data_IF_082213635674
#
_entry.id   IF_082213635674
#
_cell.length_a   1.000
_cell.length_b   1.000
_cell.length_c   1.000
_cell.angle_alpha   90.00
_cell.angle_beta   90.00
_cell.angle_gamma   90.00
#
_symmetry.space_group_name_H-M   'P 1'
#
loop_
_entity.id
_entity.type
_entity.pdbx_description
1 polymer ?
#
# COMPACT_ATOMS: atom_id res chain seq x y z
N UNK A 1 -88.42 -29.53 -36.15
CA UNK A 1 -88.18 -29.15 -37.62
C UNK A 1 -86.63 -29.92 -37.32
N UNK A 2 -86.65 -31.05 -37.69
CA UNK A 2 -86.23 -31.50 -39.23
C UNK A 2 -85.91 -30.68 -40.26
N UNK A 3 -84.73 -31.03 -40.72
CA UNK A 3 -84.70 -31.45 -41.99
C UNK A 3 -82.74 -31.57 -41.93
N UNK A 4 -81.73 -32.09 -42.92
CA UNK A 4 -82.04 -33.14 -43.29
C UNK A 4 -80.88 -33.92 -44.05
N UNK A 5 -80.88 -35.42 -44.08
CA UNK A 5 -79.64 -36.27 -44.45
C UNK A 5 -79.85 -36.20 -46.28
N UNK A 6 -78.36 -36.01 -46.59
CA UNK A 6 -77.66 -36.57 -47.51
C UNK A 6 -76.33 -36.35 -47.74
N UNK A 7 -75.66 -37.62 -48.05
CA UNK A 7 -74.70 -38.68 -48.47
C UNK A 7 -73.75 -38.46 -49.46
N UNK A 8 -72.68 -38.71 -50.04
CA UNK A 8 -71.96 -40.00 -49.71
C UNK A 8 -70.45 -39.78 -49.96
N UNK A 9 -69.65 -40.34 -49.79
CA UNK A 9 -68.32 -41.21 -50.18
C UNK A 9 -67.40 -42.59 -49.21
N UNK A 10 -68.22 -43.21 -49.52
CA UNK A 10 -66.35 -44.23 -49.79
C UNK A 10 -65.40 -44.44 -49.08
N UNK A 11 -65.12 -45.77 -47.73
CA UNK A 11 -63.90 -46.47 -47.47
C UNK A 11 -62.91 -45.75 -46.85
N UNK A 12 -62.28 -46.07 -45.77
CA UNK A 12 -60.76 -46.99 -45.89
C UNK A 12 -60.48 -48.31 -45.77
N UNK A 13 -59.83 -47.92 -46.70
CA UNK A 13 -58.86 -49.61 -46.88
C UNK A 13 -58.21 -50.18 -45.81
N UNK A 14 -57.94 -50.78 -44.90
CA UNK A 14 -57.08 -51.01 -43.67
C UNK A 14 -55.90 -52.08 -44.66
N UNK A 15 -54.66 -51.75 -44.02
CA UNK A 15 -53.55 -52.41 -44.43
C UNK A 15 -52.91 -52.70 -43.30
N UNK A 16 -53.74 -54.17 -42.91
CA UNK A 16 -52.41 -54.49 -41.59
C UNK A 16 -51.26 -55.49 -42.00
N UNK A 17 -50.20 -54.54 -41.51
CA UNK A 17 -49.15 -55.00 -41.76
C UNK A 17 -48.70 -56.88 -40.97
N UNK A 18 -48.42 -57.71 -41.20
CA UNK A 18 -48.17 -59.02 -40.27
C UNK A 18 -46.82 -59.09 -40.05
N UNK A 19 -46.73 -58.49 -38.53
CA UNK A 19 -44.84 -59.01 -37.60
C UNK A 19 -45.22 -60.51 -37.74
N UNK A 20 -45.05 -61.21 -38.42
CA UNK A 20 -44.89 -62.70 -37.72
C UNK A 20 -43.83 -62.82 -36.46
N UNK A 21 -44.73 -63.22 -35.00
CA UNK A 21 -44.27 -63.25 -33.74
C UNK A 21 -44.10 -64.63 -33.60
N UNK A 22 -42.76 -65.19 -34.21
CA UNK A 22 -42.14 -66.64 -33.65
C UNK A 22 -42.69 -66.91 -32.03
N UNK A 23 -43.14 -68.25 -31.62
CA UNK A 23 -43.55 -67.90 -30.19
C UNK A 23 -42.56 -69.41 -29.95
N UNK A 24 -41.78 -69.05 -29.23
CA UNK A 24 -41.44 -70.17 -28.31
C UNK A 24 -41.59 -70.44 -26.97
N UNK A 25 -41.96 -71.96 -27.04
CA UNK A 25 -42.49 -72.70 -25.51
C UNK A 25 -42.00 -73.24 -24.76
N UNK A 26 -41.52 -72.81 -23.52
CA UNK A 26 -40.76 -72.76 -22.59
C UNK A 26 -41.25 -73.51 -21.49
N UNK A 27 -40.59 -74.60 -20.60
CA UNK A 27 -41.23 -75.22 -19.69
C UNK A 27 -41.09 -73.85 -18.35
N UNK A 28 -41.84 -73.98 -17.36
CA UNK A 28 -42.07 -72.76 -16.14
C UNK A 28 -40.77 -72.42 -15.67
N UNK A 29 -39.55 -73.56 -15.37
CA UNK A 29 -38.85 -74.10 -15.23
C UNK A 29 -37.51 -73.72 -15.46
N UNK A 30 -37.60 -73.73 -16.71
CA UNK A 30 -36.64 -72.97 -17.84
C UNK A 30 -36.60 -71.68 -18.05
N UNK A 31 -37.88 -70.95 -18.05
CA UNK A 31 -38.44 -69.96 -18.05
C UNK A 31 -37.83 -68.91 -16.80
N UNK A 32 -38.17 -69.54 -15.50
CA UNK A 32 -37.65 -69.26 -14.50
C UNK A 32 -35.86 -68.91 -14.21
N UNK A 33 -35.43 -69.90 -14.66
CA UNK A 33 -33.74 -69.94 -14.81
C UNK A 33 -33.15 -69.34 -15.62
N UNK A 34 -33.78 -69.04 -17.34
CA UNK A 34 -33.11 -67.89 -17.37
C UNK A 34 -33.27 -66.45 -17.55
N UNK A 35 -34.49 -65.92 -16.57
CA UNK A 35 -34.97 -65.13 -16.12
C UNK A 35 -33.63 -65.12 -14.51
N UNK A 36 -33.84 -65.53 -13.81
CA UNK A 36 -32.67 -65.59 -12.52
C UNK A 36 -30.86 -64.99 -13.07
N UNK A 37 -30.75 -65.98 -14.37
CA UNK A 37 -29.40 -65.85 -15.07
C UNK A 37 -29.14 -64.36 -15.42
N UNK A 38 -30.50 -63.61 -16.13
CA UNK A 38 -30.63 -62.69 -16.61
C UNK A 38 -30.38 -61.30 -15.71
N UNK A 39 -31.05 -61.50 -14.49
CA UNK A 39 -30.68 -60.75 -13.26
C UNK A 39 -29.32 -60.50 -12.88
N UNK A 40 -28.68 -62.17 -12.11
CA UNK A 40 -28.01 -61.80 -11.92
C UNK A 40 -26.41 -61.73 -13.16
N UNK A 41 -26.93 -61.37 -14.08
CA UNK A 41 -25.73 -60.73 -15.47
C UNK A 41 -25.63 -59.59 -15.46
N UNK A 42 -27.53 -58.88 -15.25
CA UNK A 42 -27.20 -57.20 -14.83
C UNK A 42 -27.33 -56.97 -13.50
N UNK A 43 -27.17 -57.55 -12.33
CA UNK A 43 -26.40 -57.12 -11.10
C UNK A 43 -24.88 -57.48 -11.23
N UNK A 44 -24.65 -57.77 -11.57
CA UNK A 44 -22.88 -58.12 -11.48
C UNK A 44 -22.37 -56.91 -12.39
N UNK A 45 -23.20 -56.88 -13.98
CA UNK A 45 -22.74 -55.40 -14.72
C UNK A 45 -22.93 -54.22 -13.95
N UNK A 46 -23.82 -53.99 -12.85
CA UNK A 46 -24.22 -52.93 -12.61
C UNK A 46 -23.69 -52.57 -11.10
N UNK A 47 -22.62 -53.83 -10.16
CA UNK A 47 -21.60 -53.85 -9.26
C UNK A 47 -20.38 -53.39 -9.90
N UNK A 48 -20.29 -53.91 -11.38
CA UNK A 48 -18.41 -53.77 -11.95
C UNK A 48 -18.57 -52.24 -12.16
N UNK A 49 -19.78 -51.89 -12.79
CA UNK A 49 -20.02 -50.70 -13.71
C UNK A 49 -19.84 -49.36 -12.25
N UNK A 50 -20.42 -50.01 -11.03
CA UNK A 50 -20.51 -49.31 -9.63
C UNK A 50 -18.76 -48.92 -9.22
N UNK A 51 -17.99 -49.80 -9.56
CA UNK A 51 -17.10 -50.41 -8.90
C UNK A 51 -15.77 -49.31 -9.42
N UNK A 52 -16.36 -49.77 -11.01
CA UNK A 52 -15.17 -48.75 -11.69
C UNK A 52 -15.72 -46.88 -11.54
N UNK A 53 -16.45 -46.73 -11.87
CA UNK A 53 -16.94 -45.41 -11.72
C UNK A 53 -16.63 -45.35 -10.03
N UNK A 54 -16.59 -46.16 -8.97
CA UNK A 54 -16.31 -45.87 -7.24
C UNK A 54 -14.74 -45.22 -7.76
N UNK A 55 -14.38 -46.44 -8.29
CA UNK A 55 -12.36 -46.64 -8.08
C UNK A 55 -12.40 -44.85 -9.28
N UNK A 56 -12.26 -44.72 -10.64
CA UNK A 56 -12.62 -43.46 -10.83
C UNK A 56 -12.74 -42.10 -10.59
N UNK A 57 -13.77 -42.03 -9.30
CA UNK A 57 -14.19 -40.90 -8.62
C UNK A 57 -12.99 -40.76 -7.20
N UNK A 58 -12.69 -41.84 -6.86
CA UNK A 58 -11.73 -41.87 -5.89
C UNK A 58 -10.86 -41.58 -6.50
N UNK A 59 -10.08 -41.82 -7.60
CA UNK A 59 -8.77 -41.35 -8.27
C UNK A 59 -8.50 -39.91 -8.39
N UNK A 60 -9.79 -39.78 -8.88
CA UNK A 60 -10.21 -37.85 -9.29
C UNK A 60 -10.16 -37.14 -7.87
N UNK A 61 -10.82 -37.65 -6.61
CA UNK A 61 -11.10 -37.05 -5.27
C UNK A 61 -9.57 -37.30 -4.66
N UNK A 62 -8.36 -38.14 -5.05
CA UNK A 62 -6.90 -37.97 -4.71
C UNK A 62 -6.08 -37.06 -5.16
N UNK A 63 -6.50 -36.84 -6.48
CA UNK A 63 -5.68 -35.93 -7.33
C UNK A 63 -6.10 -34.42 -7.32
N UNK A 64 -7.73 -34.19 -6.71
CA UNK A 64 -7.77 -32.84 -6.17
C UNK A 64 -7.22 -32.48 -5.00
N UNK A 65 -7.63 -33.88 -3.76
CA UNK A 65 -6.79 -32.93 -2.81
C UNK A 65 -5.37 -32.96 -2.37
N UNK A 66 -4.64 -33.19 -3.80
CA UNK A 66 -3.22 -33.04 -3.87
C UNK A 66 -3.07 -31.89 -4.82
N UNK A 67 -3.50 -31.64 -5.60
CA UNK A 67 -3.45 -30.47 -6.29
C UNK A 67 -3.91 -28.91 -5.22
N UNK A 68 -4.73 -29.25 -4.87
CA UNK A 68 -5.32 -28.30 -3.18
C UNK A 68 -4.31 -28.31 -2.32
N UNK A 69 -3.78 -29.29 -1.53
CA UNK A 69 -2.66 -29.20 -0.92
C UNK A 69 -1.59 -28.65 -1.40
N UNK A 70 -0.76 -28.77 -2.81
CA UNK A 70 -0.20 -28.38 -3.31
C UNK A 70 0.21 -26.88 -3.36
N UNK A 71 -1.20 -26.12 -4.32
CA UNK A 71 -1.02 -24.84 -4.08
C UNK A 71 -1.34 -23.87 -2.58
N UNK A 72 -2.05 -24.71 -1.70
CA UNK A 72 -1.90 -24.35 -0.50
C UNK A 72 -0.51 -24.07 -0.08
N UNK A 73 -0.08 -25.22 0.13
CA UNK A 73 1.62 -25.06 0.57
C UNK A 73 2.59 -24.51 -0.44
N UNK A 74 2.15 -23.99 -1.85
CA UNK A 74 2.80 -23.26 -2.70
C UNK A 74 2.23 -21.52 -2.06
N UNK A 75 1.09 -21.24 -2.07
CA UNK A 75 0.45 -20.08 -0.97
C UNK A 75 1.26 -19.52 -0.34
N UNK A 76 1.64 -20.48 0.75
CA UNK A 76 1.99 -20.49 2.00
C UNK A 76 3.70 -19.59 2.08
N UNK A 77 4.15 -20.60 1.40
CA UNK A 77 5.49 -20.34 0.71
C UNK A 77 5.82 -19.09 -0.04
N UNK A 78 4.96 -18.59 -0.77
CA UNK A 78 4.53 -17.73 -1.53
C UNK A 78 4.27 -16.36 -0.08
N UNK A 79 3.39 -16.22 0.28
CA UNK A 79 3.14 -15.22 1.32
C UNK A 79 4.23 -14.91 2.41
N UNK A 80 5.00 -15.91 2.92
CA UNK A 80 6.36 -15.89 3.41
C UNK A 80 7.60 -15.51 3.05
N UNK A 81 7.44 -15.33 1.77
CA UNK A 81 8.66 -14.84 0.96
C UNK A 81 8.18 -13.29 0.79
N UNK A 82 7.13 -13.24 0.27
CA UNK A 82 6.84 -11.87 0.04
C UNK A 82 6.46 -11.06 1.56
N UNK A 83 6.35 -11.15 2.48
CA UNK A 83 6.89 -10.96 3.70
C UNK A 83 7.70 -10.62 4.07
N UNK A 84 8.84 -11.75 4.41
CA UNK A 84 10.41 -11.50 4.03
C UNK A 84 10.86 -10.15 3.54
N UNK A 85 10.22 -10.25 2.21
CA UNK A 85 10.87 -9.01 1.48
C UNK A 85 10.47 -7.91 1.88
N UNK A 86 9.35 -7.65 2.26
CA UNK A 86 8.53 -6.77 2.55
C UNK A 86 9.29 -6.29 4.22
N UNK A 87 9.95 -6.99 4.70
CA UNK A 87 10.43 -6.90 6.16
C UNK A 87 11.67 -6.37 5.94
N UNK A 88 12.31 -6.82 4.73
CA UNK A 88 13.73 -6.29 4.15
C UNK A 88 14.02 -5.32 3.55
N UNK A 89 12.49 -4.75 2.73
CA UNK A 89 12.40 -3.71 2.43
C UNK A 89 12.49 -2.64 3.10
N UNK A 90 11.35 -2.85 4.34
CA UNK A 90 11.36 -1.73 5.62
C UNK A 90 12.21 -1.77 6.40
N UNK A 91 13.07 -2.05 6.53
CA UNK A 91 14.58 -1.81 7.16
C UNK A 91 15.32 -1.59 6.59
N UNK A 92 15.68 -1.82 4.89
CA UNK A 92 16.31 -0.88 4.29
C UNK A 92 15.82 0.95 3.82
N UNK A 93 14.49 0.78 4.18
CA UNK A 93 14.03 2.04 3.82
C UNK A 93 14.10 3.11 5.28
N UNK A 94 14.05 1.71 6.44
CA UNK A 94 14.20 2.90 7.73
C UNK A 94 15.69 3.38 7.66
N UNK A 95 17.06 2.31 7.19
CA UNK A 95 18.05 2.61 7.44
C UNK A 95 18.54 3.44 6.62
N UNK A 96 17.92 4.05 5.19
CA UNK A 96 18.16 5.20 4.13
C UNK A 96 17.70 6.21 4.62
N UNK A 97 16.45 6.28 5.50
CA UNK A 97 15.79 7.53 6.29
C UNK A 97 16.66 8.00 7.07
N UNK A 98 17.30 7.59 8.19
CA UNK A 98 17.90 7.49 9.59
C UNK A 98 19.67 8.04 8.56
N UNK A 99 20.52 7.30 7.64
CA UNK A 99 21.52 7.71 6.96
C UNK A 99 21.25 9.37 6.60
N UNK A 100 19.92 9.75 5.53
CA UNK A 100 19.90 11.01 4.99
C UNK A 100 19.41 11.75 6.23
N UNK A 101 18.96 11.52 7.04
CA UNK A 101 18.75 12.32 8.13
C UNK A 101 19.94 12.35 9.07
N UNK A 102 21.00 11.90 9.09
CA UNK A 102 22.34 11.55 9.40
C UNK A 102 23.31 12.55 8.59
N UNK A 103 23.12 12.78 7.10
CA UNK A 103 23.89 13.50 6.59
C UNK A 103 23.43 14.73 6.06
N UNK A 104 21.74 14.88 6.44
CA UNK A 104 21.38 16.52 6.33
C UNK A 104 21.70 16.78 7.66
N UNK A 105 21.65 16.45 9.11
CA UNK A 105 22.24 16.99 9.96
C UNK A 105 23.30 17.15 10.44
N UNK A 106 24.74 16.63 9.65
CA UNK A 106 26.04 16.92 9.48
C UNK A 106 26.25 18.23 8.93
N UNK A 107 25.34 18.25 7.26
CA UNK A 107 25.33 19.46 6.69
C UNK A 107 25.26 20.38 7.19
N UNK A 108 23.93 20.29 7.85
CA UNK A 108 23.00 21.51 8.50
C UNK A 108 24.29 22.07 9.72
N UNK A 109 24.93 21.22 10.26
CA UNK A 109 25.67 21.54 11.87
C UNK A 109 27.21 22.74 11.18
N UNK A 110 27.75 21.78 10.03
CA UNK A 110 28.46 22.52 9.03
C UNK A 110 28.27 23.71 8.30
N UNK A 111 27.28 23.73 8.00
CA UNK A 111 26.56 25.48 7.52
C UNK A 111 26.26 26.19 8.77
N UNK A 112 25.88 25.68 9.81
CA UNK A 112 25.77 27.05 11.15
C UNK A 112 26.75 27.53 11.36
N UNK A 113 28.17 26.80 11.88
CA UNK A 113 29.16 26.85 12.11
C UNK A 113 29.99 27.80 11.18
N UNK A 114 29.58 27.58 9.73
CA UNK A 114 30.25 28.78 8.59
C UNK A 114 29.56 30.08 8.91
N UNK A 115 28.29 29.87 8.95
CA UNK A 115 26.99 31.15 9.45
C UNK A 115 28.08 31.77 10.48
N UNK A 116 28.44 31.08 11.45
CA UNK A 116 28.95 31.70 12.79
C UNK A 116 27.54 31.67 13.68
N UNK A 117 26.86 30.75 13.59
CA UNK A 117 25.72 30.51 13.92
C UNK A 117 25.46 29.23 14.99
N UNK A 118 24.10 29.48 16.12
CA UNK A 118 24.67 28.11 17.25
C UNK A 118 24.40 27.03 16.45
N UNK A 119 24.75 25.49 16.94
CA UNK A 119 24.28 24.54 17.01
C UNK A 119 23.19 24.28 17.83
N UNK A 120 22.55 24.62 18.75
CA UNK A 120 21.15 24.54 18.86
C UNK A 120 20.31 24.75 18.06
N UNK A 121 20.21 25.20 17.02
CA UNK A 121 19.27 25.41 15.87
C UNK A 121 19.52 24.29 14.56
N UNK A 122 20.40 23.22 14.94
CA UNK A 122 20.59 21.83 14.16
C UNK A 122 19.81 21.37 13.76
N UNK A 123 18.75 20.84 15.27
CA UNK A 123 17.18 19.68 15.31
C UNK A 123 16.22 20.92 14.53
N UNK A 124 15.82 21.89 14.70
CA UNK A 124 14.70 22.71 13.95
C UNK A 124 14.82 22.90 12.80
N UNK A 125 16.35 23.28 12.43
CA UNK A 125 16.56 23.35 10.96
C UNK A 125 16.46 21.72 10.32
N UNK A 126 17.05 21.06 10.53
CA UNK A 126 16.75 19.62 10.18
C UNK A 126 15.36 19.26 9.80
N UNK A 127 14.63 19.35 10.93
CA UNK A 127 13.14 18.87 10.71
C UNK A 127 12.74 19.83 9.83
N UNK A 128 13.04 20.75 8.95
CA UNK A 128 12.47 21.04 7.95
C UNK A 128 12.46 20.14 7.14
N UNK A 129 13.07 19.25 6.73
CA UNK A 129 13.91 17.84 5.60
C UNK A 129 14.15 18.34 4.31
N UNK A 130 14.48 19.60 4.14
CA UNK A 130 14.67 19.66 2.63
C UNK A 130 15.93 20.89 2.51
N UNK A 131 16.91 20.57 2.40
CA UNK A 131 18.28 21.31 2.21
C UNK A 131 18.75 22.87 1.79
N UNK A 132 17.85 23.27 0.67
CA UNK A 132 17.43 24.35 0.38
C UNK A 132 16.69 25.35 1.27
N UNK A 133 15.73 24.88 2.03
CA UNK A 133 15.27 25.45 2.65
C UNK A 133 15.94 25.72 3.99
N UNK A 134 16.45 25.09 4.68
CA UNK A 134 17.72 24.75 5.35
C UNK A 134 18.21 25.98 5.42
N UNK A 135 19.26 25.90 3.91
CA UNK A 135 20.20 27.17 3.96
C UNK A 135 19.74 28.39 3.52
N UNK A 136 18.56 28.87 3.02
CA UNK A 136 17.88 30.07 3.07
C UNK A 136 17.24 30.61 4.03
N UNK A 137 16.42 29.23 5.29
CA UNK A 137 16.57 29.48 6.44
C UNK A 137 17.61 30.55 7.24
N UNK A 138 18.68 29.47 7.50
CA UNK A 138 20.28 29.92 7.88
C UNK A 138 20.61 31.42 7.43
N UNK A 139 20.64 31.76 6.27
CA UNK A 139 21.09 32.69 5.51
C UNK A 139 20.12 34.28 6.40
N UNK A 140 18.55 33.16 6.01
CA UNK A 140 17.56 34.69 6.77
C UNK A 140 18.14 35.00 8.14
N UNK A 141 18.32 34.14 8.88
CA UNK A 141 18.64 34.11 10.31
C UNK A 141 20.17 34.59 10.89
N UNK A 142 20.66 34.35 10.05
CA UNK A 142 22.45 35.41 9.71
C UNK A 142 21.97 36.63 9.41
N UNK A 143 21.40 36.69 8.67
CA UNK A 143 21.44 38.91 8.14
C UNK A 143 20.35 39.26 9.05
N UNK A 144 19.26 38.20 9.77
CA UNK A 144 18.52 39.55 10.60
C UNK A 144 18.90 39.28 12.33
N UNK A 145 19.70 38.44 12.67
CA UNK A 145 20.95 38.63 13.95
C UNK A 145 22.08 39.58 13.75
N UNK A 146 22.76 39.64 12.23
CA UNK A 146 23.93 40.63 12.50
C UNK A 146 23.28 42.12 12.61
N UNK A 147 21.78 42.54 11.79
CA UNK A 147 21.39 43.66 11.60
C UNK A 147 21.10 43.87 13.17
N UNK A 148 20.03 43.30 13.75
CA UNK A 148 19.61 43.11 15.00
C UNK A 148 20.79 43.83 16.21
N UNK A 149 22.04 43.18 16.43
CA UNK A 149 23.04 42.94 17.04
C UNK A 149 23.75 44.14 16.49
N UNK A 150 24.05 44.77 15.57
CA UNK A 150 24.69 45.89 14.92
C UNK A 150 24.05 47.21 15.56
N UNK A 151 22.40 47.13 15.36
CA UNK A 151 21.33 48.12 15.69
C UNK A 151 21.58 48.38 17.26
N UNK A 152 21.31 47.31 18.25
CA UNK A 152 21.87 47.35 19.35
C UNK A 152 23.23 47.81 20.33
N UNK A 153 23.84 47.55 19.16
CA UNK A 153 25.36 47.84 19.37
C UNK A 153 25.35 49.74 18.85
N UNK A 154 25.00 49.40 18.40
CA UNK A 154 24.76 51.15 17.58
C UNK A 154 24.36 51.92 18.77
N UNK A 155 22.66 51.69 19.18
CA UNK A 155 21.83 52.12 20.18
C UNK A 155 22.66 52.39 21.46
N UNK A 156 23.67 51.22 21.79
CA UNK A 156 24.64 51.00 23.11
C UNK A 156 25.64 52.03 23.04
N UNK A 157 26.23 52.36 21.92
CA UNK A 157 27.27 53.20 21.60
C UNK A 157 26.91 54.58 21.30
N UNK A 158 25.40 54.80 21.45
CA UNK A 158 25.19 56.46 21.23
C UNK A 158 24.94 56.99 23.35
N UNK A 159 26.68 56.98 23.29
CA UNK A 159 26.29 57.92 25.09
C UNK A 159 25.38 58.97 25.25
N UNK A 160 24.84 60.02 25.55
CA UNK A 160 24.22 60.84 25.82
C UNK A 160 24.95 62.42 25.04
N UNK A 161 24.89 62.90 24.48
CA UNK A 161 25.94 64.09 23.76
C UNK A 161 26.45 64.62 25.03
N UNK A 162 27.62 64.81 24.73
CA UNK A 162 27.98 66.18 25.63
C UNK A 162 27.41 66.65 26.12
N UNK A 163 26.64 67.46 27.24
CA UNK A 163 26.49 68.63 26.97
C UNK A 163 27.27 69.28 26.90
N UNK A 164 26.52 70.22 26.18
CA UNK A 164 27.44 71.46 25.38
C UNK A 164 27.13 72.37 26.96
N UNK A 165 27.62 72.48 27.77
CA UNK A 165 28.23 73.50 28.66
C UNK A 165 29.43 74.45 27.20
N UNK A 166 28.90 75.40 26.84
CA UNK A 166 29.83 76.21 26.40
C UNK A 166 30.34 76.90 27.81
N UNK A 167 31.59 76.40 27.42
CA UNK A 167 32.48 77.03 28.19
C UNK A 167 32.36 78.48 27.53
N UNK A 168 31.56 79.38 28.55
CA UNK A 168 31.31 81.00 28.13
C UNK A 168 32.81 81.27 28.39
N UNK A 169 33.52 81.35 26.91
CA UNK A 169 34.63 82.47 26.78
C UNK A 169 34.87 84.11 26.92
N UNK A 170 33.55 83.99 27.56
CA UNK A 170 33.51 85.87 27.88
C UNK A 170 32.88 85.87 29.21
N UNK A 171 32.89 84.91 30.08
CA UNK A 171 32.55 85.04 31.57
C UNK A 171 33.06 85.55 32.39
N UNK A 172 33.25 85.84 33.73
CA UNK A 172 34.24 86.17 34.90
C UNK A 172 35.46 85.37 35.20
N UNK A 173 34.54 83.83 34.68
CA UNK A 173 35.16 82.97 35.42
C UNK A 173 36.30 81.84 33.91
N UNK A 174 36.10 82.85 33.15
CA UNK A 174 37.22 83.07 31.79
C UNK A 174 38.81 82.49 32.55
N UNK A 175 39.54 81.19 32.20
CA UNK A 175 40.46 81.15 32.99
C UNK A 175 41.76 81.96 32.03
N UNK A 176 41.15 82.29 31.05
CA UNK A 176 42.37 83.38 30.47
C UNK A 176 42.28 84.68 30.56
N UNK A 177 40.99 85.50 30.97
CA UNK A 177 40.67 86.95 31.50
C UNK A 177 41.31 86.84 32.70
N UNK A 178 40.82 86.11 34.06
CA UNK A 178 41.72 85.37 35.41
C UNK A 178 43.25 85.63 35.78
N UNK A 179 44.10 85.14 34.44
CA UNK A 179 45.09 85.37 34.47
C UNK A 179 45.81 86.25 33.55
N UNK A 180 45.03 87.25 32.74
CA UNK A 180 45.21 88.44 32.08
C UNK A 180 45.21 89.38 33.87
N UNK A 181 44.47 89.62 34.44
CA UNK A 181 44.05 90.39 35.44
C UNK A 181 45.10 90.11 36.83
N UNK A 182 46.03 89.13 36.55
CA UNK A 182 47.29 88.92 37.27
C UNK A 182 48.16 89.71 36.95
N UNK A 183 48.41 90.17 35.22
CA UNK A 183 49.53 90.62 35.13
C UNK A 183 49.17 91.93 34.75
N UNK A 184 48.11 92.67 35.48
CA UNK A 184 48.66 94.37 35.27
C UNK A 184 48.38 94.70 36.56
#
# INVERSE_FOLDING_TARGET
>A
METANTDPAATPNNQENNEQTETVTLTAEELQSKLDSEADKRAAKAVETAKAKWVEQQKTALEEAKNQGAKLAQMSAAEKAKQAEKERQEALDAREAELNKRELTANTTALLVESNLPKDLVEPLVALGDAELIKSTTETLQKTLQQEVNRRVQESLQSEPPKNGSTALDGADDPFKRAEARYK
#
